data_IF_806466904517
#
_entry.id   IF_806466904517
#
_cell.length_a   1.000
_cell.length_b   1.000
_cell.length_c   1.000
_cell.angle_alpha   90.00
_cell.angle_beta   90.00
_cell.angle_gamma   90.00
#
_symmetry.space_group_name_H-M   'P 1'
#
loop_
_entity.id
_entity.type
_entity.pdbx_description
1 polymer ?
#
# COMPACT_ATOMS: atom_id res chain seq x y z
N UNK A 1 -3.04 -20.33 -13.96
CA UNK A 1 -2.10 -19.72 -12.89
C UNK A 1 -2.33 -18.50 -12.23
N UNK A 2 -2.62 -18.94 -10.64
CA UNK A 2 -3.44 -17.49 -10.11
C UNK A 2 -2.36 -16.62 -10.31
N UNK A 3 -3.14 -14.93 -10.20
CA UNK A 3 -2.22 -13.91 -10.40
C UNK A 3 -1.39 -13.54 -9.03
N UNK A 4 -0.53 -12.91 -8.87
CA UNK A 4 0.26 -12.63 -7.49
C UNK A 4 -0.73 -11.87 -6.68
N UNK A 5 -1.52 -11.45 -6.68
CA UNK A 5 -2.87 -10.81 -5.89
C UNK A 5 -3.34 -12.17 -5.48
N UNK A 6 -3.75 -12.88 -6.04
CA UNK A 6 -4.87 -13.92 -5.58
C UNK A 6 -3.43 -14.72 -4.55
N UNK A 7 -2.56 -15.08 -4.97
CA UNK A 7 -1.76 -16.24 -3.99
C UNK A 7 -1.20 -15.07 -3.27
N UNK A 8 -1.02 -13.77 -3.04
CA UNK A 8 -0.93 -13.36 -1.83
C UNK A 8 -2.33 -13.11 -0.64
N UNK A 9 -3.59 -13.50 -1.14
CA UNK A 9 -4.58 -13.11 -0.46
C UNK A 9 -4.98 -14.22 -0.21
N UNK A 10 -4.63 -15.61 -0.69
CA UNK A 10 -4.25 -16.82 0.08
C UNK A 10 -3.83 -16.98 1.26
N UNK A 11 -2.43 -16.83 0.96
CA UNK A 11 -1.78 -16.70 2.23
C UNK A 11 -2.15 -15.58 3.64
N UNK A 12 -2.72 -14.44 3.01
CA UNK A 12 -3.26 -13.61 4.34
C UNK A 12 -3.95 -13.92 4.56
N UNK A 13 -5.20 -15.33 4.10
CA UNK A 13 -6.42 -15.48 4.80
C UNK A 13 -5.76 -16.33 5.60
N UNK A 14 -5.10 -17.02 5.31
CA UNK A 14 -4.59 -18.72 6.08
C UNK A 14 -4.13 -18.10 7.35
N UNK A 15 -3.24 -17.40 7.00
CA UNK A 15 -2.52 -16.79 8.15
C UNK A 15 -3.61 -15.79 9.67
N UNK A 16 -4.24 -15.21 8.85
CA UNK A 16 -5.61 -14.43 9.37
C UNK A 16 -6.57 -15.67 9.77
N UNK A 17 -6.48 -16.87 9.88
CA UNK A 17 -7.44 -17.97 9.98
C UNK A 17 -6.93 -18.57 11.32
N UNK A 18 -5.50 -19.10 11.32
CA UNK A 18 -4.76 -19.97 11.68
C UNK A 18 -3.59 -19.57 12.58
N UNK A 19 -3.37 -18.47 12.53
CA UNK A 19 -2.07 -17.88 13.53
C UNK A 19 -2.61 -17.67 14.93
N UNK A 20 -2.08 -18.40 15.87
CA UNK A 20 -2.26 -17.36 17.24
C UNK A 20 -1.58 -16.03 17.68
N UNK A 21 -2.60 -15.15 17.77
CA UNK A 21 -2.24 -13.99 18.05
C UNK A 21 -1.06 -13.68 18.81
N UNK A 22 -1.09 -14.72 20.36
CA UNK A 22 -0.33 -14.69 21.50
C UNK A 22 1.20 -14.47 20.97
N UNK A 23 1.18 -15.38 19.69
CA UNK A 23 2.92 -16.11 19.26
C UNK A 23 3.23 -15.36 18.07
N UNK A 24 2.37 -14.03 17.74
CA UNK A 24 2.65 -13.18 16.64
C UNK A 24 3.78 -11.91 17.11
N UNK A 25 4.72 -11.82 16.60
CA UNK A 25 5.37 -10.53 17.09
C UNK A 25 5.11 -9.10 16.36
N UNK A 26 4.65 -8.30 17.09
CA UNK A 26 3.58 -7.23 15.96
C UNK A 26 4.52 -5.95 16.01
N UNK A 27 5.96 -6.60 15.40
CA UNK A 27 6.75 -5.34 14.99
C UNK A 27 7.08 -6.20 13.42
N UNK A 28 7.20 -7.73 13.66
CA UNK A 28 7.06 -8.22 12.35
C UNK A 28 5.79 -7.97 11.67
N UNK A 29 4.72 -8.34 12.08
CA UNK A 29 3.69 -7.83 11.26
C UNK A 29 3.33 -6.76 10.57
N UNK A 30 3.79 -5.93 11.86
CA UNK A 30 3.38 -4.70 11.25
C UNK A 30 4.70 -4.02 9.92
N UNK A 31 5.62 -4.66 9.95
CA UNK A 31 6.72 -4.40 9.16
C UNK A 31 6.47 -5.14 7.74
N UNK A 32 5.51 -5.98 7.71
CA UNK A 32 5.14 -6.51 6.69
C UNK A 32 4.09 -5.49 6.02
N UNK A 33 2.97 -5.13 6.80
CA UNK A 33 1.71 -4.46 6.28
C UNK A 33 2.89 -2.49 5.90
N UNK A 34 3.52 -2.63 6.21
CA UNK A 34 4.69 -1.16 5.68
C UNK A 34 5.18 -1.16 4.25
N UNK A 35 5.67 -2.89 4.56
CA UNK A 35 6.18 -3.34 3.31
C UNK A 35 5.00 -3.03 2.02
N UNK A 36 3.50 -3.55 2.38
CA UNK A 36 2.13 -3.60 1.69
C UNK A 36 1.58 -2.06 1.36
N UNK A 37 1.83 -1.10 2.19
CA UNK A 37 1.53 -0.01 2.44
C UNK A 37 2.59 0.99 0.88
N UNK A 38 3.62 0.86 1.33
CA UNK A 38 4.77 1.38 0.25
C UNK A 38 4.21 0.39 -0.89
N UNK A 39 4.01 -0.59 -1.25
CA UNK A 39 3.62 -1.37 -2.62
C UNK A 39 2.54 -0.83 -2.95
N UNK A 40 1.58 -0.38 -2.15
CA UNK A 40 0.27 0.58 -2.60
C UNK A 40 0.37 1.88 -3.01
N UNK A 41 1.20 2.69 -1.94
CA UNK A 41 1.50 3.82 -2.13
C UNK A 41 2.38 4.22 -3.83
N UNK A 42 3.29 3.41 -4.45
CA UNK A 42 3.72 2.98 -5.89
C UNK A 42 2.53 2.82 -6.86
N UNK A 43 1.80 1.78 -6.61
CA UNK A 43 0.60 1.28 -7.58
C UNK A 43 -0.23 2.43 -7.82
N UNK A 44 -1.06 2.93 -6.95
CA UNK A 44 -1.96 3.92 -6.73
C UNK A 44 -1.62 5.39 -7.44
N UNK A 45 0.02 5.68 -7.28
CA UNK A 45 0.69 6.88 -8.05
C UNK A 45 0.69 6.53 -9.08
N UNK A 46 1.66 5.13 -9.67
CA UNK A 46 1.53 4.85 -10.97
C UNK A 46 0.05 4.85 -12.05
N UNK A 47 -0.53 4.29 -11.38
CA UNK A 47 -2.07 4.01 -11.45
C UNK A 47 -3.00 5.38 -11.90
N UNK A 48 -2.69 6.58 -11.54
CA UNK A 48 -2.87 7.94 -11.29
C UNK A 48 -2.77 9.04 -12.50
N UNK A 49 -1.16 8.95 -12.29
CA UNK A 49 0.10 9.02 -13.61
C UNK A 49 -0.53 8.65 -14.93
N UNK A 50 -0.87 7.17 -15.42
CA UNK A 50 -2.23 6.81 -16.25
C UNK A 50 -2.73 7.23 -16.88
N UNK A 51 -3.81 8.02 -15.57
CA UNK A 51 -5.05 8.32 -15.77
C UNK A 51 -5.78 7.59 -15.68
N UNK A 52 -5.88 6.76 -14.87
CA UNK A 52 -6.91 5.82 -14.65
C UNK A 52 -7.88 6.53 -13.47
N UNK A 53 -7.46 7.60 -12.96
CA UNK A 53 -9.05 8.44 -12.37
C UNK A 53 -9.99 8.78 -13.34
N UNK A 54 -8.94 9.41 -14.18
CA UNK A 54 -9.70 10.27 -15.35
C UNK A 54 -10.99 9.21 -15.92
N UNK A 55 -10.04 7.83 -16.57
CA UNK A 55 -11.05 6.70 -16.98
C UNK A 55 -12.20 6.26 -16.14
N UNK A 56 -12.06 6.71 -14.93
CA UNK A 56 -12.88 5.69 -14.05
C UNK A 56 -13.54 7.18 -13.49
N UNK A 57 -13.93 8.12 -14.57
CA UNK A 57 -14.99 9.27 -14.33
C UNK A 57 -14.63 10.13 -13.21
N UNK A 58 -13.24 9.98 -12.06
CA UNK A 58 -13.28 10.90 -10.97
C UNK A 58 -12.89 12.17 -11.70
N UNK A 59 -12.88 13.32 -11.00
CA UNK A 59 -12.10 14.66 -10.56
C UNK A 59 -10.60 14.84 -10.40
N UNK A 60 -10.10 13.84 -9.30
CA UNK A 60 -8.96 13.45 -9.03
C UNK A 60 -8.29 11.86 -8.58
N UNK A 61 -7.11 12.42 -8.60
CA UNK A 61 -6.95 10.78 -7.74
C UNK A 61 -6.83 10.48 -6.53
N UNK A 62 -7.05 11.45 -5.58
CA UNK A 62 -7.60 11.60 -4.62
C UNK A 62 -8.74 11.20 -4.41
N UNK A 63 -10.01 11.65 -4.76
CA UNK A 63 -11.56 10.97 -5.25
C UNK A 63 -11.57 9.89 -5.40
N UNK A 64 -10.37 9.47 -6.92
CA UNK A 64 -10.43 8.46 -7.13
C UNK A 64 -10.04 7.21 -6.25
N UNK A 65 -9.23 7.43 -5.64
CA UNK A 65 -8.53 6.02 -4.06
C UNK A 65 -9.42 6.17 -3.09
N UNK A 66 -9.95 7.21 -2.65
CA UNK A 66 -10.90 7.65 -1.57
C UNK A 66 -12.10 6.52 -1.71
N UNK A 67 -12.73 6.47 -2.98
CA UNK A 67 -13.94 5.78 -3.58
C UNK A 67 -13.57 4.04 -3.79
N UNK A 68 -12.50 3.97 -4.38
CA UNK A 68 -11.76 2.92 -4.82
C UNK A 68 -11.01 2.25 -3.45
N UNK A 69 -10.60 2.75 -2.48
CA UNK A 69 -10.39 1.88 -1.73
C UNK A 69 -10.49 2.10 -0.37
N UNK A 70 -11.89 2.60 -0.21
CA UNK A 70 -12.60 3.07 0.80
C UNK A 70 -11.85 4.06 2.27
N UNK A 71 -11.45 4.92 1.84
CA UNK A 71 -10.50 5.81 2.48
C UNK A 71 -10.65 6.96 2.51
N UNK A 72 -10.15 7.28 3.70
CA UNK A 72 -10.66 9.22 4.18
C UNK A 72 -9.92 9.57 3.17
N UNK A 73 -10.16 11.04 2.86
CA UNK A 73 -9.59 11.96 1.89
C UNK A 73 -7.74 12.52 2.51
N UNK A 74 -7.69 12.37 4.08
CA UNK A 74 -6.49 12.79 4.43
C UNK A 74 -5.59 11.39 3.74
N UNK A 75 -5.78 9.92 4.05
CA UNK A 75 -5.29 8.83 4.19
C UNK A 75 -5.03 8.59 2.13
N UNK A 76 -6.17 9.24 1.86
CA UNK A 76 -5.90 9.03 0.24
C UNK A 76 -4.45 10.03 -0.22
N UNK A 77 -4.91 11.00 0.47
CA UNK A 77 -3.81 11.85 -0.43
C UNK A 77 -2.35 11.64 0.09
N UNK A 78 -2.18 11.18 1.62
CA UNK A 78 -1.30 10.83 1.92
C UNK A 78 -0.26 9.37 1.24
N UNK A 79 -1.21 8.54 0.77
CA UNK A 79 -0.66 7.56 -0.29
C UNK A 79 -0.20 7.82 -1.56
N UNK A 80 -1.18 8.68 -2.26
CA UNK A 80 -0.44 9.72 -3.54
C UNK A 80 1.23 10.41 -3.09
N UNK A 81 0.79 11.26 -2.05
CA UNK A 81 2.29 11.88 -1.44
C UNK A 81 3.27 10.82 -1.30
N UNK A 82 3.39 10.08 -0.73
CA UNK A 82 4.33 9.13 -0.63
C UNK A 82 4.53 8.06 -1.52
N UNK A 83 4.03 7.76 -2.39
CA UNK A 83 3.76 7.47 -3.98
C UNK A 83 5.07 7.94 -4.58
N UNK A 84 5.00 9.46 -4.73
CA UNK A 84 5.77 10.17 -5.33
C UNK A 84 7.05 10.48 -4.64
N UNK A 85 7.08 10.57 -3.84
CA UNK A 85 8.43 10.67 -2.69
C UNK A 85 9.20 9.35 -3.00
N UNK A 86 8.67 8.12 -2.87
CA UNK A 86 9.24 6.87 -3.09
C UNK A 86 9.54 7.05 -4.42
N UNK A 87 9.08 7.98 -5.83
CA UNK A 87 10.12 7.83 -6.79
C UNK A 87 11.13 8.80 -7.13
N UNK A 88 11.14 10.22 -5.85
CA UNK A 88 12.34 10.52 -5.48
C UNK A 88 13.13 10.28 -4.92
N UNK A 89 13.08 9.30 -4.08
CA UNK A 89 14.12 8.83 -3.00
C UNK A 89 14.51 7.60 -2.97
N UNK A 90 14.99 7.29 -4.26
CA UNK A 90 15.27 5.87 -4.44
C UNK A 90 15.58 4.56 -2.94
N UNK A 91 16.33 5.35 -2.24
CA UNK A 91 17.25 5.05 -0.80
C UNK A 91 15.99 4.65 0.13
N UNK A 92 15.12 5.54 0.28
CA UNK A 92 13.87 5.66 1.49
C UNK A 92 13.07 4.69 0.93
N UNK A 93 12.95 4.36 -0.58
CA UNK A 93 11.71 3.08 -1.44
C UNK A 93 12.72 1.76 -1.01
N UNK A 94 13.84 1.53 -0.81
CA UNK A 94 14.48 0.35 -0.19
C UNK A 94 14.03 -0.03 1.14
N UNK A 95 14.41 1.02 1.43
CA UNK A 95 14.36 1.00 3.54
C UNK A 95 12.95 0.73 3.85
N UNK A 96 11.72 1.89 3.22
CA UNK A 96 10.46 1.17 2.69
C UNK A 96 9.92 -0.15 3.06
N UNK A 97 10.23 -0.84 1.48
CA UNK A 97 10.17 -1.83 0.70
C UNK A 97 10.43 -3.24 1.85
N UNK A 98 11.64 -2.95 2.60
CA UNK A 98 12.17 -4.29 3.19
C UNK A 98 12.30 -3.92 5.03
N UNK A 99 11.02 -2.73 4.77
CA UNK A 99 10.28 -2.75 6.31
C UNK A 99 11.56 -2.16 7.52
N UNK A 100 12.39 -1.63 7.15
CA UNK A 100 13.35 -1.39 7.78
C UNK A 100 12.89 0.25 8.48
N UNK A 101 12.28 1.25 7.77
CA UNK A 101 11.66 2.21 8.19
C UNK A 101 9.66 2.01 8.10
N UNK A 102 9.19 2.59 8.86
CA UNK A 102 7.80 2.44 9.02
C UNK A 102 7.18 3.29 8.42
N UNK A 103 5.89 3.28 7.79
CA UNK A 103 5.46 3.98 6.34
C UNK A 103 4.73 5.06 7.13
N UNK A 104 4.34 4.87 8.61
CA UNK A 104 3.66 6.20 9.25
C UNK A 104 4.75 6.81 9.80
N UNK A 105 6.18 6.34 9.78
CA UNK A 105 7.43 6.88 10.32
C UNK A 105 8.39 7.94 9.71
N UNK A 106 8.00 7.52 8.35
CA UNK A 106 8.75 8.23 7.00
C UNK A 106 8.30 9.54 6.63
#
# INVERSE_FOLDING_TARGET
MPSELESLRAVVNDFVRDADDLDIAPNELRSMIDQLEGKFARVVRRRSERGDHLASGHCSAVSWVMSTCTMSQGSASDRLCVGRQLEALPEVAVKLSSGEIGYQSA
#
